data_IF_763799631443
#
_entry.id   IF_763799631443
#
_cell.length_a   1.000
_cell.length_b   1.000
_cell.length_c   1.000
_cell.angle_alpha   90.00
_cell.angle_beta   90.00
_cell.angle_gamma   90.00
#
_symmetry.space_group_name_H-M   'P 1'
#
loop_
_entity.id
_entity.type
_entity.pdbx_description
1 polymer ?
#
# COMPACT_ATOMS: atom_id res chain seq x y z
N UNK A 1 61.61 -30.29 -39.50
CA UNK A 1 61.26 -29.33 -38.58
C UNK A 1 59.98 -28.96 -38.72
N UNK A 2 59.05 -29.42 -38.24
CA UNK A 2 57.23 -29.07 -38.19
C UNK A 2 56.93 -28.39 -37.36
N UNK A 3 56.38 -27.08 -37.65
CA UNK A 3 56.03 -25.69 -36.63
C UNK A 3 54.14 -26.72 -36.67
N UNK A 4 54.42 -26.75 -35.25
CA UNK A 4 52.36 -27.07 -35.14
C UNK A 4 52.23 -25.28 -34.97
N UNK A 5 51.10 -25.07 -35.17
CA UNK A 5 50.36 -23.92 -34.91
C UNK A 5 49.00 -24.20 -34.16
N UNK A 6 48.45 -23.72 -32.90
CA UNK A 6 47.75 -24.27 -32.16
C UNK A 6 47.11 -23.08 -32.73
N UNK A 7 45.77 -22.96 -33.08
CA UNK A 7 44.59 -22.56 -32.88
C UNK A 7 43.85 -22.67 -31.81
N UNK A 8 44.04 -21.32 -30.85
CA UNK A 8 43.34 -21.30 -29.84
C UNK A 8 42.13 -20.26 -30.31
N UNK A 9 40.71 -21.13 -29.88
CA UNK A 9 39.66 -21.42 -30.19
C UNK A 9 38.82 -20.35 -28.91
N UNK A 10 38.80 -19.14 -28.98
CA UNK A 10 38.39 -18.19 -27.92
C UNK A 10 36.54 -18.65 -27.65
N UNK A 11 35.91 -19.39 -27.17
CA UNK A 11 34.61 -19.51 -26.67
C UNK A 11 34.12 -18.60 -26.38
N UNK A 12 33.59 -17.47 -26.86
CA UNK A 12 32.79 -16.24 -26.96
C UNK A 12 31.53 -16.93 -25.95
N UNK A 13 31.27 -16.78 -24.72
CA UNK A 13 30.14 -16.83 -24.09
C UNK A 13 28.83 -15.68 -24.42
N UNK A 14 28.61 -15.54 -25.29
CA UNK A 14 26.83 -14.58 -26.03
C UNK A 14 26.13 -15.06 -24.32
N UNK A 15 26.32 -14.24 -23.50
CA UNK A 15 25.66 -13.80 -22.25
C UNK A 15 24.11 -13.24 -23.13
N UNK A 16 23.29 -14.26 -23.77
CA UNK A 16 21.68 -13.83 -24.01
C UNK A 16 20.80 -13.38 -22.17
N UNK A 17 20.99 -11.82 -22.36
CA UNK A 17 20.18 -11.09 -21.64
C UNK A 17 18.99 -11.17 -21.94
N UNK A 18 18.33 -12.69 -21.53
CA UNK A 18 16.93 -12.77 -21.93
C UNK A 18 15.91 -11.93 -21.29
N UNK A 19 15.77 -10.58 -21.85
CA UNK A 19 14.39 -9.64 -21.30
C UNK A 19 13.23 -10.89 -21.85
N UNK A 20 12.94 -11.32 -20.59
CA UNK A 20 11.38 -12.18 -20.84
C UNK A 20 10.73 -11.04 -20.00
N UNK A 21 10.11 -10.15 -21.35
CA UNK A 21 8.67 -8.93 -20.91
C UNK A 21 7.77 -9.72 -21.04
N UNK A 22 7.73 -10.67 -19.33
CA UNK A 22 6.57 -11.33 -19.22
C UNK A 22 6.00 -10.03 -18.03
N UNK A 23 4.73 -9.83 -18.22
CA UNK A 23 4.19 -8.99 -17.96
C UNK A 23 3.69 -8.94 -16.58
N UNK A 24 4.26 -9.60 -15.66
CA UNK A 24 4.15 -9.78 -14.38
C UNK A 24 4.85 -9.44 -13.26
N UNK A 25 4.48 -8.77 -11.79
CA UNK A 25 5.07 -8.12 -11.13
C UNK A 25 6.43 -9.00 -10.86
N UNK A 26 7.71 -8.20 -10.37
CA UNK A 26 9.12 -8.91 -9.86
C UNK A 26 8.64 -9.24 -8.67
N UNK A 27 9.34 -10.27 -8.02
CA UNK A 27 9.34 -10.78 -6.76
C UNK A 27 9.43 -10.11 -5.53
N UNK A 28 10.30 -9.32 -6.13
CA UNK A 28 10.09 -7.76 -4.82
C UNK A 28 8.62 -7.23 -4.83
N UNK A 29 7.95 -6.62 -5.98
CA UNK A 29 7.10 -6.15 -6.12
C UNK A 29 5.75 -7.03 -5.34
N UNK A 30 5.90 -8.54 -5.49
CA UNK A 30 4.80 -9.09 -5.14
C UNK A 30 5.04 -9.43 -3.56
N UNK A 31 6.54 -9.51 -2.88
CA UNK A 31 6.53 -9.47 -1.32
C UNK A 31 6.16 -8.24 -0.98
N UNK A 32 6.40 -7.17 -1.38
CA UNK A 32 5.57 -5.85 -0.95
C UNK A 32 4.29 -5.30 -1.09
N UNK A 33 3.24 -6.21 -1.86
CA UNK A 33 1.71 -6.31 -1.64
C UNK A 33 1.89 -7.15 -0.80
N UNK A 34 2.00 -8.82 -0.55
CA UNK A 34 1.78 -9.12 0.70
C UNK A 34 2.32 -8.57 1.83
N UNK A 35 3.29 -7.81 2.40
CA UNK A 35 3.40 -7.05 3.09
C UNK A 35 2.28 -6.04 3.28
N UNK A 36 1.82 -5.03 2.54
CA UNK A 36 0.75 -4.11 2.91
C UNK A 36 0.00 -4.88 2.80
N UNK A 37 -0.88 -6.06 2.46
CA UNK A 37 -2.19 -6.89 2.45
C UNK A 37 -2.10 -6.90 3.96
N UNK A 38 -0.79 -7.63 4.71
CA UNK A 38 -0.29 -7.61 6.61
C UNK A 38 -0.73 -6.61 7.32
N UNK A 39 -0.29 -5.70 6.59
CA UNK A 39 -0.45 -4.05 7.06
C UNK A 39 -1.78 -3.77 7.62
N UNK A 40 -2.51 -3.73 6.17
CA UNK A 40 -4.00 -3.75 6.32
C UNK A 40 -4.92 -4.16 6.98
N UNK A 41 -4.38 -5.86 6.99
CA UNK A 41 -5.22 -6.82 7.61
C UNK A 41 -5.20 -6.48 9.48
N UNK A 42 -4.35 -6.15 9.80
CA UNK A 42 -3.91 -5.81 11.27
C UNK A 42 -4.35 -4.68 11.65
N UNK A 43 -4.46 -3.61 10.58
CA UNK A 43 -5.56 -2.35 11.17
C UNK A 43 -7.06 -2.87 11.11
N UNK A 44 -7.41 -2.79 9.81
CA UNK A 44 -8.83 -3.89 9.61
C UNK A 44 -8.84 -4.61 11.19
N UNK A 45 -8.14 -5.24 11.60
CA UNK A 45 -8.45 -6.78 12.61
C UNK A 45 -7.89 -5.60 14.10
N UNK A 46 -7.08 -4.56 14.05
CA UNK A 46 -7.03 -4.03 15.49
C UNK A 46 -5.98 -4.68 16.08
N UNK A 47 -5.37 -5.50 15.76
CA UNK A 47 -4.37 -6.24 15.91
C UNK A 47 -3.06 -5.93 15.61
N UNK A 48 -2.19 -4.59 16.07
CA UNK A 48 -1.16 -4.40 15.85
C UNK A 48 0.34 -5.15 16.62
N UNK A 49 0.06 -6.73 17.06
CA UNK A 49 1.20 -6.81 17.51
C UNK A 49 2.46 -7.43 17.26
N UNK A 50 2.19 -7.53 15.93
CA UNK A 50 2.81 -7.68 14.55
C UNK A 50 3.72 -6.61 13.67
N UNK A 51 3.15 -4.95 14.13
CA UNK A 51 3.29 -4.37 12.79
C UNK A 51 4.62 -4.15 12.75
N UNK A 52 5.85 -4.45 14.01
CA UNK A 52 7.29 -4.64 13.60
C UNK A 52 7.60 -5.12 12.38
N UNK A 53 7.26 -6.76 12.28
CA UNK A 53 7.42 -7.15 10.97
C UNK A 53 7.45 -6.72 9.80
N UNK A 54 6.38 -5.73 9.51
CA UNK A 54 5.89 -5.26 8.49
C UNK A 54 6.25 -3.65 8.29
N UNK A 55 6.55 -3.21 9.31
CA UNK A 55 6.77 -1.74 9.19
C UNK A 55 8.76 -1.19 9.80
N UNK A 56 9.44 -0.84 9.37
CA UNK A 56 10.51 -0.21 9.90
C UNK A 56 10.39 0.53 11.22
N UNK A 57 11.31 0.75 12.30
CA UNK A 57 10.92 1.22 13.28
C UNK A 57 11.03 2.61 13.12
N UNK A 58 11.62 3.50 12.20
CA UNK A 58 12.02 4.62 12.22
C UNK A 58 11.17 5.06 10.87
N UNK A 59 9.92 4.05 10.56
CA UNK A 59 9.21 4.72 9.32
C UNK A 59 8.53 5.83 9.50
N UNK A 60 7.94 6.70 8.48
CA UNK A 60 7.37 8.33 8.56
C UNK A 60 5.76 7.60 7.80
N UNK A 61 4.81 7.92 8.52
CA UNK A 61 3.71 8.55 8.15
C UNK A 61 3.11 10.11 7.88
N UNK A 62 3.11 10.48 6.39
CA UNK A 62 2.95 11.74 6.54
C UNK A 62 1.39 12.32 6.15
N UNK A 63 0.65 10.81 6.75
CA UNK A 63 -1.07 10.77 6.54
C UNK A 63 -1.24 11.86 8.17
N UNK A 64 -0.56 12.20 8.88
CA UNK A 64 -1.06 12.45 10.47
C UNK A 64 -1.59 13.56 10.29
N UNK A 65 -3.03 14.02 11.38
CA UNK A 65 -3.59 15.00 11.66
C UNK A 65 -2.65 16.62 11.71
N UNK A 66 -1.38 16.22 11.92
CA UNK A 66 -0.87 17.83 12.52
C UNK A 66 0.12 17.74 11.85
N UNK A 67 0.50 16.75 10.48
CA UNK A 67 1.40 16.45 10.11
C UNK A 67 2.69 15.45 10.32
N UNK A 68 3.93 14.94 9.98
CA UNK A 68 4.16 13.68 9.91
C UNK A 68 4.44 13.08 11.06
N UNK A 69 3.63 11.70 11.08
CA UNK A 69 3.87 10.60 11.91
C UNK A 69 4.99 9.88 12.34
N UNK A 70 5.87 10.40 12.91
CA UNK A 70 7.74 9.36 12.65
C UNK A 70 7.92 8.55 13.67
N UNK A 71 8.16 7.66 13.58
CA UNK A 71 8.67 5.81 14.14
C UNK A 71 7.55 5.19 14.69
N UNK A 72 7.59 3.93 14.48
CA UNK A 72 6.58 2.72 14.14
C UNK A 72 5.61 3.12 15.74
N UNK A 73 6.21 3.49 16.85
CA UNK A 73 5.07 3.57 18.08
C UNK A 73 3.84 4.53 18.10
N UNK A 74 4.25 5.57 17.33
CA UNK A 74 3.65 6.48 17.55
C UNK A 74 2.56 6.29 16.27
N UNK A 75 3.10 5.77 14.96
CA UNK A 75 2.42 5.38 14.05
C UNK A 75 1.32 4.24 14.40
N UNK A 76 1.76 2.95 15.12
CA UNK A 76 0.61 2.31 15.77
C UNK A 76 -0.44 3.26 17.37
N UNK A 77 0.23 4.27 17.43
CA UNK A 77 -0.94 4.92 18.58
C UNK A 77 -1.52 5.65 17.67
N UNK A 78 -1.55 6.31 16.44
CA UNK A 78 -2.52 6.94 15.57
C UNK A 78 -3.42 6.07 15.04
N UNK A 79 -2.79 4.46 14.25
CA UNK A 79 -4.22 3.86 14.07
C UNK A 79 -4.59 2.79 14.95
N UNK A 80 -4.43 2.92 16.52
CA UNK A 80 -5.30 2.78 17.45
C UNK A 80 -6.44 3.60 17.35
N UNK A 81 -5.88 5.36 17.38
CA UNK A 81 -6.77 5.93 17.33
C UNK A 81 -8.15 6.22 16.53
N UNK A 82 -7.55 6.21 15.13
CA UNK A 82 -8.45 6.08 13.95
C UNK A 82 -9.03 5.01 14.03
N UNK A 83 -8.73 3.61 14.74
CA UNK A 83 -9.36 2.07 14.25
C UNK A 83 -10.50 2.40 15.85
N UNK A 84 -10.06 3.02 16.97
CA UNK A 84 -11.42 3.12 17.54
C UNK A 84 -12.14 3.84 17.19
N UNK A 85 -12.65 5.03 16.17
CA UNK A 85 -13.49 5.70 16.01
C UNK A 85 -14.24 4.90 15.15
N UNK A 86 -13.99 3.54 14.19
CA UNK A 86 -14.96 2.76 13.59
C UNK A 86 -14.08 1.36 13.65
N UNK A 87 -15.05 0.82 15.41
CA UNK A 87 -14.25 -0.30 15.49
C UNK A 87 -15.26 -1.36 14.98
N UNK A 88 -15.53 -1.67 14.00
CA UNK A 88 -16.38 -2.57 12.92
C UNK A 88 -16.24 -2.69 11.31
N UNK A 89 -14.97 -1.56 10.79
CA UNK A 89 -14.45 -1.21 10.01
C UNK A 89 -14.19 -2.38 9.06
N UNK A 90 -14.31 -2.22 7.76
CA UNK A 90 -14.05 -3.31 7.17
C UNK A 90 -13.16 -2.49 5.83
N UNK A 91 -12.30 -3.12 5.14
CA UNK A 91 -11.88 -2.55 4.30
C UNK A 91 -12.27 -3.28 3.07
N UNK A 92 -12.33 -2.98 1.57
CA UNK A 92 -12.47 -3.43 -0.13
C UNK A 92 -10.94 -3.06 -1.54
N UNK A 93 -10.22 -3.77 -0.99
CA UNK A 93 -9.19 -3.00 -2.36
C UNK A 93 -9.85 -2.82 -3.39
N UNK A 94 -10.40 -1.79 -3.96
CA UNK A 94 -10.70 -1.26 -5.56
C UNK A 94 -9.99 -1.76 -6.96
N UNK A 95 -8.49 -1.04 -6.38
CA UNK A 95 -7.16 -0.95 -7.21
C UNK A 95 -6.22 -0.93 -6.61
N UNK A 96 -4.96 -1.98 -7.01
CA UNK A 96 -3.90 -2.04 -6.18
C UNK A 96 -2.97 -2.08 -7.61
N UNK A 97 -1.57 -1.17 -7.30
CA UNK A 97 -0.04 -1.39 -8.02
C UNK A 97 0.54 -1.22 -7.44
N UNK A 98 1.54 -2.05 -7.75
CA UNK A 98 3.02 -2.19 -7.49
C UNK A 98 4.06 -2.16 -7.61
N UNK A 99 5.48 -1.91 -7.30
CA UNK A 99 6.52 -2.23 -7.99
C UNK A 99 7.86 -2.48 -7.16
N UNK A 100 8.65 -2.15 -7.21
CA UNK A 100 9.75 -2.79 -6.62
C UNK A 100 10.39 -1.64 -5.22
N UNK A 101 9.35 -0.65 -5.46
CA UNK A 101 9.42 -0.13 -4.43
C UNK A 101 8.39 0.50 -3.67
N UNK A 102 7.27 0.61 -4.37
CA UNK A 102 6.11 1.48 -3.91
C UNK A 102 4.89 0.24 -4.24
N UNK A 103 3.86 0.17 -3.12
CA UNK A 103 2.42 -0.13 -3.35
C UNK A 103 1.62 1.18 -3.44
N UNK A 104 0.59 0.97 -4.16
CA UNK A 104 -0.71 2.27 -4.34
C UNK A 104 -1.82 1.26 -4.04
N UNK A 105 -2.46 1.48 -3.12
CA UNK A 105 -3.59 0.66 -2.99
C UNK A 105 -4.85 2.10 -3.01
N UNK A 106 -5.94 1.82 -4.09
CA UNK A 106 -7.01 2.44 -3.94
C UNK A 106 -8.41 1.54 -3.15
N UNK A 107 -8.50 2.68 -2.17
CA UNK A 107 -9.68 1.30 -1.19
C UNK A 107 -10.91 1.59 -0.89
N UNK A 108 -11.76 1.10 -0.62
CA UNK A 108 -13.50 1.59 0.24
C UNK A 108 -13.33 0.78 1.95
N UNK A 109 -13.21 2.13 3.00
CA UNK A 109 -13.45 1.46 4.10
C UNK A 109 -14.84 1.41 4.35
N UNK A 110 -15.64 1.08 5.44
CA UNK A 110 -17.00 0.92 5.87
C UNK A 110 -17.35 0.66 7.57
N UNK A 111 -18.11 0.95 7.73
CA UNK A 111 -18.23 0.48 9.18
C UNK A 111 -18.90 1.77 9.82
N UNK A 112 -19.20 1.83 11.64
CA UNK A 112 -20.26 2.52 12.14
C UNK A 112 -19.08 3.41 13.04
N UNK A 113 -19.49 4.96 12.77
CA UNK A 113 -18.16 6.04 13.10
C UNK A 113 -20.19 7.07 14.07
N UNK A 114 -20.23 7.07 15.23
CA UNK A 114 -20.99 8.29 15.22
C UNK A 114 -21.87 7.49 16.03
N UNK A 115 -22.23 6.52 15.68
CA UNK A 115 -23.49 5.45 15.41
C UNK A 115 -24.48 5.63 13.95
N UNK A 116 -23.49 5.97 13.19
CA UNK A 116 -24.03 5.84 11.72
C UNK A 116 -22.69 5.45 10.67
N UNK A 117 -23.57 4.50 10.01
CA UNK A 117 -22.74 3.84 8.84
C UNK A 117 -22.36 4.91 8.19
N UNK A 118 -20.41 4.34 7.72
CA UNK A 118 -20.09 5.23 6.96
C UNK A 118 -18.92 5.09 5.96
N UNK A 119 -19.14 5.09 5.04
CA UNK A 119 -18.19 4.71 3.96
C UNK A 119 -17.30 6.06 3.57
N UNK A 120 -15.85 5.72 3.41
CA UNK A 120 -14.79 6.29 2.91
C UNK A 120 -13.69 5.59 1.69
N UNK A 121 -13.38 6.43 0.87
CA UNK A 121 -12.50 6.00 -0.05
C UNK A 121 -11.44 6.71 0.17
N UNK A 122 -9.97 5.82 0.21
CA UNK A 122 -8.68 6.24 0.19
C UNK A 122 -7.80 5.86 -0.72
N UNK A 123 -6.84 6.83 -1.54
CA UNK A 123 -5.51 6.20 -2.17
C UNK A 123 -4.34 5.79 -1.27
N UNK A 124 -4.00 5.49 -0.58
CA UNK A 124 -2.38 5.16 0.18
C UNK A 124 -1.65 4.52 -0.83
N UNK A 125 -0.02 5.17 -0.61
CA UNK A 125 0.90 5.19 -1.13
C UNK A 125 1.76 4.63 0.15
N UNK A 126 2.44 3.06 -0.09
CA UNK A 126 3.00 3.28 0.86
C UNK A 126 4.69 2.43 -0.04
N UNK A 127 5.82 3.00 0.95
CA UNK A 127 6.86 2.79 0.10
C UNK A 127 7.78 2.10 0.85
N UNK A 128 8.59 0.84 0.02
CA UNK A 128 9.17 -0.13 0.76
C UNK A 128 10.63 -0.47 0.44
N UNK A 129 11.28 -0.48 1.89
CA UNK A 129 12.99 -0.87 1.49
C UNK A 129 13.08 -1.96 2.52
N UNK A 130 13.63 -3.28 2.14
CA UNK A 130 14.37 -4.60 2.42
C UNK A 130 13.08 -5.20 2.82
N UNK A 131 12.31 -5.31 2.37
CA UNK A 131 10.96 -5.94 2.78
C UNK A 131 9.80 -5.04 4.04
N UNK A 132 9.94 -4.32 3.92
CA UNK A 132 9.28 -3.26 5.22
C UNK A 132 8.74 -1.95 4.81
N UNK A 133 7.59 -1.39 4.82
CA UNK A 133 7.23 -0.12 4.99
C UNK A 133 7.93 0.60 5.48
N UNK A 134 8.44 1.94 4.87
CA UNK A 134 9.48 3.04 5.35
C UNK A 134 8.98 4.41 5.29
N UNK A 135 7.80 4.76 4.57
CA UNK A 135 7.41 5.99 4.42
C UNK A 135 5.65 5.55 4.07
N UNK A 136 4.52 6.41 4.23
CA UNK A 136 3.14 6.01 3.68
C UNK A 136 2.62 7.49 3.58
N UNK A 137 1.85 7.20 2.51
CA UNK A 137 0.54 8.85 2.15
C UNK A 137 -0.45 8.17 2.07
N UNK A 138 -1.62 9.10 2.81
CA UNK A 138 -3.02 8.87 2.47
C UNK A 138 -3.56 9.74 1.72
N UNK A 139 -4.32 9.57 0.93
CA UNK A 139 -5.31 10.91 0.24
C UNK A 139 -6.40 10.44 -0.19
N UNK A 140 -7.54 11.55 0.66
CA UNK A 140 -9.08 11.22 0.74
C UNK A 140 -9.97 11.66 -0.12
N UNK A 141 -11.03 11.84 -0.13
CA UNK A 141 -11.47 13.13 -1.45
C UNK A 141 -12.34 14.05 -0.02
N UNK A 142 -11.40 15.06 -0.40
CA UNK A 142 -11.79 15.98 0.83
C UNK A 142 -13.69 16.63 1.52
N UNK A 143 -14.40 16.21 0.48
CA UNK A 143 -15.94 16.12 1.23
C UNK A 143 -15.99 14.85 1.36
N UNK A 144 -15.68 13.90 1.56
CA UNK A 144 -15.45 12.68 2.46
C UNK A 144 -14.76 13.10 3.83
N UNK A 145 -13.91 13.67 3.47
CA UNK A 145 -13.04 14.32 5.07
C UNK A 145 -13.87 15.06 5.77
N UNK A 146 -14.61 16.42 5.05
CA UNK A 146 -15.17 16.99 5.50
C UNK A 146 -16.25 16.34 5.94
N UNK A 147 -17.30 15.15 5.73
CA UNK A 147 -18.61 15.02 6.27
C UNK A 147 -18.09 13.97 7.26
N UNK A 148 -17.18 13.45 7.81
CA UNK A 148 -16.43 12.49 8.73
C UNK A 148 -16.13 14.00 10.09
N UNK A 149 -15.58 14.71 9.91
CA UNK A 149 -15.66 16.00 10.57
C UNK A 149 -16.88 16.85 11.14
N UNK A 150 -17.98 16.93 9.89
CA UNK A 150 -19.03 17.47 10.22
C UNK A 150 -19.96 16.87 11.33
N UNK A 151 -20.72 17.62 12.50
CA UNK A 151 -21.37 16.84 13.30
C UNK A 151 -22.66 17.08 12.99
N UNK A 152 -23.33 15.81 11.93
CA UNK A 152 -24.55 15.42 12.36
C UNK A 152 -25.38 15.15 11.29
N UNK A 153 -24.41 15.46 9.52
CA UNK A 153 -24.83 15.04 8.67
C UNK A 153 -25.39 13.68 8.33
N UNK A 154 -26.02 13.17 7.38
CA UNK A 154 -25.58 11.77 6.73
C UNK A 154 -24.80 11.93 5.65
N UNK A 155 -23.73 11.20 4.88
CA UNK A 155 -23.23 11.21 4.23
C UNK A 155 -24.40 10.73 2.83
N UNK A 156 -23.99 11.40 2.18
CA UNK A 156 -24.90 10.58 0.65
C UNK A 156 -24.22 10.02 0.15
N UNK A 157 -24.84 8.59 0.51
CA UNK A 157 -24.17 7.76 -1.08
C UNK A 157 -24.27 7.72 -1.79
N UNK A 158 -25.07 8.60 -2.85
CA UNK A 158 -25.10 8.42 -4.09
C UNK A 158 -24.62 8.46 -4.95
N UNK A 159 -22.77 8.91 -4.31
CA UNK A 159 -21.94 8.49 -5.65
C UNK A 159 -21.77 7.05 -5.96
N UNK A 160 -22.63 6.76 -7.00
CA UNK A 160 -22.21 5.31 -7.73
C UNK A 160 -21.31 5.77 -8.59
N UNK A 161 -20.13 4.72 -8.80
CA UNK A 161 -19.12 4.58 -9.96
C UNK A 161 -19.65 5.06 -11.25
N UNK A 162 -18.87 6.08 -11.92
CA UNK A 162 -18.89 6.61 -13.05
C UNK A 162 -19.13 5.24 -14.22
N UNK A 163 -20.74 5.09 -14.87
CA UNK A 163 -20.51 3.88 -15.52
C UNK A 163 -19.50 4.36 -16.96
N UNK A 164 -18.40 3.12 -17.08
CA UNK A 164 -17.71 3.31 -17.95
C UNK A 164 -18.06 3.31 -19.51
N UNK A 165 -18.63 4.66 -19.95
CA UNK A 165 -18.97 4.38 -21.06
C UNK A 165 -17.87 4.76 -22.36
N UNK A 166 -17.05 3.62 -22.52
CA UNK A 166 -16.12 3.13 -23.70
C UNK A 166 -17.00 3.08 -24.87
N UNK A 167 -16.86 3.69 -25.44
CA UNK A 167 -17.28 3.76 -27.43
C UNK A 167 -15.60 3.86 -27.77
#
# INVERSE_FOLDING_TARGET
MKKYYQFLMAAGTLFIVSCSGGGGLSAKAKKNKEVNAAIMKAYEGGDFSKMGDYMAADAIDHGGETGDVKGLENIISEMKKYRAMMPDMKSTVIHEMADDEYVMTWAKFTGTMDGKVTTMTSADITKFKDGKAVEHWVFMDPKEMAAMMAPGEPMDNSLEPAKDTAR
#
